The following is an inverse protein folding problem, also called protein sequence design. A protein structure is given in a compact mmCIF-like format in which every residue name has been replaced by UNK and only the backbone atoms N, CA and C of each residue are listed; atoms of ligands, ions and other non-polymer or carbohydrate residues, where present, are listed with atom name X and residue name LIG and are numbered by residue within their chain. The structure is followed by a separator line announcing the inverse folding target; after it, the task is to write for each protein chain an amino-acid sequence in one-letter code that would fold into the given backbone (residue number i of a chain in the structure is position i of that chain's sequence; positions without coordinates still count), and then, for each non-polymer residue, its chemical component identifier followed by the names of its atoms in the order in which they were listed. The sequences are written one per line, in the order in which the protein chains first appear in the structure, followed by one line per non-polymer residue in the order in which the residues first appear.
data_IF_061089180431
#
_entry.id   IF_061089180431
#
_cell.length_a   1.000
_cell.length_b   1.000
_cell.length_c   1.000
_cell.angle_alpha   90.00
_cell.angle_beta   90.00
_cell.angle_gamma   90.00
#
_symmetry.space_group_name_H-M   'P 1'
#
loop_
_entity.id
_entity.type
_entity.pdbx_description
1 polymer ?
#
# COMPACT_ATOMS: atom_id res chain seq x y z
N UNK A 1 -21.39 -4.75 8.48
CA UNK A 1 -20.13 -3.58 8.93
C UNK A 1 -20.80 -3.26 7.60
N UNK A 2 -20.33 -1.63 7.38
CA UNK A 2 -20.44 -0.95 6.71
C UNK A 2 -19.29 -0.46 6.31
N UNK A 3 -19.44 0.31 4.58
CA UNK A 3 -18.37 0.60 4.40
C UNK A 3 -17.16 1.27 4.97
N UNK A 4 -17.94 2.17 5.78
CA UNK A 4 -16.96 3.41 6.27
C UNK A 4 -16.53 2.81 7.81
N UNK A 5 -17.12 1.78 8.32
CA UNK A 5 -16.48 0.89 9.26
C UNK A 5 -15.14 0.27 9.06
N UNK A 6 -15.24 -0.33 7.55
CA UNK A 6 -14.24 -0.57 6.99
C UNK A 6 -12.85 -0.26 6.61
N UNK A 7 -13.34 1.42 5.83
CA UNK A 7 -12.26 2.37 5.64
C UNK A 7 -11.55 2.86 7.24
N UNK A 8 -12.31 3.15 8.05
CA UNK A 8 -11.37 3.43 9.21
C UNK A 8 -10.99 2.58 9.87
N UNK A 9 -11.39 1.47 9.76
CA UNK A 9 -10.24 0.07 9.92
C UNK A 9 -8.56 -0.08 9.39
N UNK A 10 -8.67 0.58 8.39
CA UNK A 10 -7.65 0.76 7.10
C UNK A 10 -7.28 1.38 7.72
N UNK A 11 -7.65 2.81 8.12
CA UNK A 11 -7.07 3.66 8.14
C UNK A 11 -6.00 3.70 9.52
N UNK A 12 -6.86 3.01 10.81
CA UNK A 12 -6.03 3.07 12.09
C UNK A 12 -4.83 1.32 11.64
N UNK A 13 -5.29 0.68 10.86
CA UNK A 13 -4.26 -0.43 10.72
C UNK A 13 -2.57 -0.02 10.14
N UNK A 14 -3.55 0.93 8.97
CA UNK A 14 -2.57 2.39 8.27
C UNK A 14 -1.79 2.87 9.06
N UNK A 15 -2.40 3.86 9.93
CA UNK A 15 -1.45 4.17 11.31
C UNK A 15 -0.48 3.68 12.10
N UNK A 16 -0.87 2.40 12.22
CA UNK A 16 -0.42 1.39 13.39
C UNK A 16 0.88 0.80 12.57
N UNK A 17 1.07 0.97 11.50
CA UNK A 17 2.08 -0.10 10.66
C UNK A 17 3.33 1.66 10.14
N UNK A 18 3.53 2.18 11.08
CA UNK A 18 4.62 3.62 10.86
C UNK A 18 5.82 2.86 11.31
N UNK A 19 6.37 1.18 10.66
CA UNK A 19 7.69 0.91 10.24
C UNK A 19 8.01 -0.76 9.96
N UNK A 20 6.74 -1.64 9.39
CA UNK A 20 6.52 -2.63 9.60
C UNK A 20 6.51 -3.02 8.09
N UNK A 21 7.46 -3.31 7.19
CA UNK A 21 7.56 -3.89 5.91
C UNK A 21 6.76 -4.45 5.21
N UNK A 22 6.82 -6.01 5.82
CA UNK A 22 5.67 -6.78 5.58
C UNK A 22 4.13 -6.69 6.02
N UNK A 23 3.92 -5.97 6.92
CA UNK A 23 2.28 -5.17 7.49
C UNK A 23 1.79 -3.96 6.43
N UNK A 24 2.77 -3.57 5.98
CA UNK A 24 2.34 -2.16 4.76
C UNK A 24 2.09 -3.35 2.72
N UNK A 25 2.44 -4.27 3.01
CA UNK A 25 2.23 -4.86 2.18
C UNK A 25 0.78 -5.25 2.02
N UNK A 26 0.63 -6.40 2.84
CA UNK A 26 -0.59 -7.04 2.71
C UNK A 26 -1.66 -5.97 3.33
N UNK A 27 -1.47 -4.53 3.92
CA UNK A 27 -2.56 -3.73 3.70
C UNK A 27 -2.05 -3.23 2.79
N UNK A 28 -1.32 -3.17 1.81
CA UNK A 28 -1.92 -2.41 0.33
C UNK A 28 -2.40 -3.50 -0.27
N UNK A 29 -2.54 -4.44 -0.09
CA UNK A 29 -3.23 -5.74 -0.88
C UNK A 29 -4.53 -5.47 -0.86
N UNK A 30 -5.04 -5.65 0.58
CA UNK A 30 -6.22 -5.26 1.53
C UNK A 30 -7.12 -3.84 0.45
N UNK A 31 -6.26 -2.66 0.64
CA UNK A 31 -6.57 -1.89 0.66
C UNK A 31 -7.09 -1.68 -1.25
N UNK A 32 -6.44 -2.42 -1.83
CA UNK A 32 -6.21 -2.20 -3.39
C UNK A 32 -7.60 -3.09 -3.83
N UNK A 33 -7.77 -4.45 -2.76
CA UNK A 33 -8.61 -5.14 -3.13
C UNK A 33 -10.30 -4.67 -2.84
N UNK A 34 -10.09 -3.74 -1.96
CA UNK A 34 -11.50 -2.84 -1.53
C UNK A 34 -11.89 -1.84 -2.32
N UNK A 35 -10.44 -1.13 -2.84
CA UNK A 35 -10.79 -0.11 -3.87
C UNK A 35 -11.70 -1.28 -5.15
N UNK A 36 -11.28 -1.99 -5.79
CA UNK A 36 -11.74 -2.32 -6.88
C UNK A 36 -13.38 -2.96 -6.70
N UNK A 37 -13.71 -3.51 -4.94
CA UNK A 37 -14.65 -3.54 -4.42
C UNK A 37 -15.38 -2.43 -4.67
N UNK A 38 -15.30 -1.29 -4.08
CA UNK A 38 -16.14 -0.18 -4.26
C UNK A 38 -16.12 0.32 -5.28
N UNK A 39 -15.38 0.42 -6.12
CA UNK A 39 -15.54 0.46 -7.42
C UNK A 39 -16.16 -0.16 -8.48
N UNK A 40 -16.77 -1.43 -8.03
CA UNK A 40 -17.70 -1.80 -8.25
C UNK A 40 -18.91 -2.43 -8.33
N UNK A 41 -18.52 -1.87 -6.89
CA UNK A 41 -20.47 -1.74 -6.23
C UNK A 41 -20.74 -0.02 -6.31
N UNK A 42 -19.81 0.70 -7.11
CA UNK A 42 -19.89 2.12 -7.87
C UNK A 42 -20.43 2.79 -6.38
N UNK A 43 -19.74 2.73 -5.47
CA UNK A 43 -19.72 3.11 -4.03
C UNK A 43 -18.97 4.93 -4.24
N UNK A 44 -19.79 5.92 -3.32
CA UNK A 44 -19.62 6.87 -3.48
C UNK A 44 -18.32 7.69 -3.43
N UNK A 45 -17.67 8.66 -4.15
CA UNK A 45 -16.63 9.15 -4.53
C UNK A 45 -16.02 9.76 -3.39
N UNK A 46 -16.33 9.79 -2.27
CA UNK A 46 -15.52 10.07 -0.73
C UNK A 46 -14.98 8.54 -0.59
N UNK A 47 -15.89 7.06 -0.48
CA UNK A 47 -15.09 6.53 0.48
C UNK A 47 -13.90 5.34 -1.32
N UNK A 48 -14.22 5.85 -2.59
CA UNK A 48 -13.25 5.75 -3.04
C UNK A 48 -11.85 6.78 -3.18
N UNK A 49 -11.84 7.83 -2.88
CA UNK A 49 -11.04 8.53 -2.73
C UNK A 49 -9.92 8.79 -1.47
N UNK A 50 -10.72 8.37 -0.34
CA UNK A 50 -9.97 7.77 0.67
C UNK A 50 -9.42 6.41 0.45
N UNK A 51 -9.85 5.53 -0.01
CA UNK A 51 -9.05 4.35 -0.66
C UNK A 51 -8.41 4.60 -0.97
N UNK A 52 -8.24 5.01 -2.25
CA UNK A 52 -6.70 5.37 -3.37
C UNK A 52 -5.45 6.29 -2.62
N UNK A 53 -6.64 7.29 -1.88
CA UNK A 53 -5.49 7.84 -0.90
C UNK A 53 -4.45 6.75 -0.31
N UNK A 54 -4.91 6.43 0.26
CA UNK A 54 -4.48 4.95 1.36
C UNK A 54 -3.18 4.34 0.48
N UNK A 55 -4.01 3.99 -1.02
CA UNK A 55 -2.98 2.75 -1.17
C UNK A 55 -1.72 3.18 -2.16
N UNK A 56 -2.00 4.99 -2.38
CA UNK A 56 -0.90 5.99 -2.57
C UNK A 56 -0.09 5.62 -1.19
N UNK A 57 -0.02 6.34 -0.39
CA UNK A 57 0.75 6.37 1.07
C UNK A 57 1.15 4.93 1.11
N UNK A 58 0.54 3.39 1.36
CA UNK A 58 1.24 2.77 1.48
C UNK A 58 2.24 1.94 0.29
N UNK A 59 2.28 2.57 -0.63
CA UNK A 59 2.85 2.24 -1.79
C UNK A 59 4.23 3.18 -1.88
N UNK A 60 3.93 4.28 -1.25
CA UNK A 60 5.37 5.08 -0.92
C UNK A 60 6.00 4.78 -0.01
N UNK A 61 5.46 4.34 1.04
CA UNK A 61 5.91 3.34 2.70
C UNK A 61 6.37 1.79 2.05
N UNK A 62 5.75 1.23 0.94
CA UNK A 62 6.53 -0.06 0.31
C UNK A 62 7.83 0.17 -0.59
N UNK A 63 7.83 1.14 -0.93
CA UNK A 63 9.02 1.91 -1.92
C UNK A 63 10.46 1.83 -1.14
N UNK A 64 10.60 2.45 -0.24
CA UNK A 64 11.75 2.58 0.81
C UNK A 64 12.69 1.52 0.62
N UNK A 65 12.50 0.56 -0.15
CA UNK A 65 13.86 0.16 -0.36
C UNK A 65 13.85 -0.79 -1.49
N UNK A 66 13.09 -0.53 -2.76
CA UNK A 66 13.74 -0.89 -3.95
C UNK A 66 14.75 -0.37 -4.02
N UNK A 67 16.17 -0.59 -4.39
CA UNK A 67 17.77 -1.10 -4.40
C UNK A 67 17.10 -0.20 -6.02
N UNK A 68 17.25 1.10 -5.75
CA UNK A 68 17.41 2.08 -7.13
C UNK A 68 19.24 2.22 -7.42
N UNK A 69 19.84 1.30 -6.13
CA UNK A 69 21.54 1.40 -6.68
C UNK A 69 21.17 0.49 -7.68
N UNK A 70 21.44 0.99 -9.38
CA UNK A 70 22.22 -0.21 -10.58
C UNK A 70 23.46 -0.19 -10.66
N UNK A 71 24.06 0.11 -9.35
CA UNK A 71 25.72 0.02 -8.94
C UNK A 71 26.01 -0.39 -7.39
N UNK A 72 26.05 -1.58 -6.99
CA UNK A 72 26.39 -1.72 -5.61
C UNK A 72 27.87 -1.24 -5.71
N UNK A 73 28.26 -0.47 -4.86
CA UNK A 73 29.67 -0.73 -4.56
C UNK A 73 30.76 -1.30 -4.30
N UNK A 74 30.23 -2.45 -3.40
CA UNK A 74 30.95 -3.48 -3.28
C UNK A 74 31.25 -4.61 -3.79
N UNK A 75 30.17 -4.69 -5.09
CA UNK A 75 31.14 -5.99 -5.61
C UNK A 75 30.59 -5.41 -7.57
N UNK A 76 31.59 -5.81 -7.90
CA UNK A 76 31.20 -5.02 -9.82
C UNK A 76 30.32 -6.20 -10.67
N UNK A 77 29.70 -6.72 -9.66
CA UNK A 77 28.74 -7.68 -10.47
C UNK A 77 26.91 -7.39 -10.62
N UNK A 78 25.98 -7.16 -11.75
CA UNK A 78 24.79 -6.23 -11.60
C UNK A 78 24.15 -7.18 -11.08
N UNK A 79 23.46 -6.47 -9.94
CA UNK A 79 22.34 -6.61 -8.79
C UNK A 79 20.83 -7.46 -10.05
N UNK A 80 21.12 -8.84 -9.78
CA UNK A 80 20.68 -9.99 -10.25
C UNK A 80 19.12 -9.80 -9.66
N UNK A 81 18.29 -8.83 -10.06
CA UNK A 81 16.55 -9.43 -9.34
C UNK A 81 16.15 -10.33 -9.10
N UNK A 82 15.90 -11.14 -8.58
CA UNK A 82 15.35 -12.42 -8.63
C UNK A 82 14.31 -12.73 -8.85
#
# INVERSE_FOLDING_TARGET
MSWNDLVEQLEREAADLRGGRMGAQDLKRRVAKALQEAESESLGFEIIDRLEMMLMELTEAARENVCTNTKCPHYNKKCKMR
#
